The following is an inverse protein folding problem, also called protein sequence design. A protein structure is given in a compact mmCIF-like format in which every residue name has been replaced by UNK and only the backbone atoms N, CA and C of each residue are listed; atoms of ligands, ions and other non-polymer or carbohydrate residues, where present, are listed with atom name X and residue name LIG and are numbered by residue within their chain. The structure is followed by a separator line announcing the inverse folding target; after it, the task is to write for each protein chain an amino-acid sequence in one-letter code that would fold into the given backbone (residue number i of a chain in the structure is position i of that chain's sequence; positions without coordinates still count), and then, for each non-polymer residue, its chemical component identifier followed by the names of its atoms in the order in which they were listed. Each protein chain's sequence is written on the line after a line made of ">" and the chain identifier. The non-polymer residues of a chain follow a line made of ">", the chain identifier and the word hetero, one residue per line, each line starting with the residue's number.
data_IF_686440544023
#
_entry.id   IF_686440544023
#
_cell.length_a   1.000
_cell.length_b   1.000
_cell.length_c   1.000
_cell.angle_alpha   90.00
_cell.angle_beta   90.00
_cell.angle_gamma   90.00
#
_symmetry.space_group_name_H-M   'P 1'
#
loop_
_entity.id
_entity.type
_entity.pdbx_description
1 polymer ?
#
# COMPACT_ATOMS: atom_id res chain seq x y z
N UNK A 1 13.16 17.36 7.72
CA UNK A 1 12.42 16.99 6.68
C UNK A 1 11.74 19.18 7.02
N UNK A 2 12.02 19.36 5.66
CA UNK A 2 11.57 21.40 5.96
C UNK A 2 10.45 21.41 6.26
N UNK A 3 9.87 22.77 6.82
CA UNK A 3 8.85 23.18 6.43
C UNK A 3 7.77 23.24 5.69
N UNK A 4 7.94 23.43 4.19
CA UNK A 4 7.49 22.90 3.60
C UNK A 4 7.19 21.71 3.28
N UNK A 5 7.96 21.02 3.34
CA UNK A 5 7.59 19.22 3.51
C UNK A 5 6.35 18.43 4.55
N UNK A 6 6.46 19.41 5.46
CA UNK A 6 5.23 19.10 6.55
C UNK A 6 4.16 19.34 5.79
N UNK A 7 4.28 20.89 5.30
CA UNK A 7 2.95 21.38 4.93
C UNK A 7 1.98 20.21 3.44
N UNK A 8 2.98 20.05 2.79
CA UNK A 8 2.74 18.90 1.85
C UNK A 8 2.20 18.08 1.75
N UNK A 9 3.29 16.85 2.94
CA UNK A 9 2.93 15.99 3.76
C UNK A 9 1.33 15.72 4.52
N UNK A 10 0.99 17.08 4.90
CA UNK A 10 -0.74 16.97 6.03
C UNK A 10 -1.41 17.26 4.75
N UNK A 11 -1.11 18.03 3.25
CA UNK A 11 -2.02 18.17 2.07
C UNK A 11 -2.50 16.64 1.33
N UNK A 12 -1.43 15.64 1.52
CA UNK A 12 -1.46 14.54 0.55
C UNK A 12 -2.62 13.58 1.90
N UNK A 13 -2.04 13.97 3.21
CA UNK A 13 -2.78 13.02 3.94
C UNK A 13 -4.44 13.23 4.09
N UNK A 14 -4.85 14.64 4.04
CA UNK A 14 -5.84 14.52 4.59
C UNK A 14 -6.60 14.69 3.15
N UNK A 15 -6.12 14.76 1.56
CA UNK A 15 -6.84 14.27 0.52
C UNK A 15 -6.71 12.89 0.34
N UNK A 16 -5.83 11.92 0.52
CA UNK A 16 -5.72 10.45 0.47
C UNK A 16 -6.70 10.09 1.59
N UNK A 17 -6.84 10.40 3.08
CA UNK A 17 -7.90 10.55 3.84
C UNK A 17 -9.29 10.23 3.45
N UNK A 18 -9.87 11.61 2.86
CA UNK A 18 -10.90 11.96 2.16
C UNK A 18 -11.12 10.95 1.16
N UNK A 19 -10.64 10.74 0.54
CA UNK A 19 -10.68 9.57 -0.70
C UNK A 19 -10.75 8.32 0.09
N UNK A 20 -10.36 7.88 1.18
CA UNK A 20 -10.39 6.58 1.60
C UNK A 20 -11.71 6.66 2.73
N UNK A 21 -12.22 7.31 2.74
CA UNK A 21 -13.50 8.19 3.93
C UNK A 21 -14.89 7.52 3.00
N UNK A 22 -14.81 7.93 1.72
CA UNK A 22 -15.61 7.74 0.32
C UNK A 22 -15.67 6.23 0.16
N UNK A 23 -14.78 5.94 0.56
CA UNK A 23 -14.52 4.21 0.23
C UNK A 23 -16.14 3.18 0.58
N UNK A 24 -17.23 2.88 0.58
CA UNK A 24 -18.50 2.34 1.21
C UNK A 24 -18.75 1.16 0.46
N UNK A 25 -17.83 0.59 -0.13
CA UNK A 25 -18.48 -0.12 -0.97
C UNK A 25 -17.92 -1.72 -0.34
N UNK A 26 -17.58 -1.89 0.82
CA UNK A 26 -17.08 -3.50 1.62
C UNK A 26 -17.50 -2.90 3.05
N UNK A 27 -18.01 -3.96 3.57
CA UNK A 27 -17.99 -4.42 5.01
C UNK A 27 -17.02 -4.96 5.62
N UNK A 28 -16.23 -4.47 6.39
CA UNK A 28 -14.92 -4.24 6.95
C UNK A 28 -14.32 -3.00 7.78
N UNK A 29 -12.95 -3.36 8.35
CA UNK A 29 -12.16 -2.60 8.54
C UNK A 29 -11.96 -1.10 7.68
N UNK A 30 -11.77 0.03 8.07
CA UNK A 30 -11.18 1.23 7.18
C UNK A 30 -10.32 1.30 6.52
N UNK A 31 -10.27 1.46 4.80
CA UNK A 31 -8.94 1.55 3.86
C UNK A 31 -8.53 2.50 4.61
N UNK A 32 -8.65 3.42 5.08
CA UNK A 32 -7.40 4.69 5.98
C UNK A 32 -6.22 3.38 7.04
N UNK A 33 -6.81 2.55 7.47
CA UNK A 33 -6.46 1.84 8.85
C UNK A 33 -5.09 1.10 7.73
N UNK A 34 -5.18 0.60 6.97
CA UNK A 34 -4.86 0.12 6.03
C UNK A 34 -3.67 1.09 5.57
N UNK A 35 -3.83 2.11 4.75
CA UNK A 35 -2.96 2.90 4.23
C UNK A 35 -1.82 3.29 5.39
N UNK A 36 -2.43 4.00 6.50
CA UNK A 36 -1.41 4.00 7.34
C UNK A 36 -0.49 2.92 8.28
N UNK A 37 -0.96 1.29 7.65
CA UNK A 37 0.29 0.82 7.97
C UNK A 37 1.11 0.30 6.75
N UNK A 38 0.71 0.72 5.65
CA UNK A 38 1.18 0.39 4.25
C UNK A 38 2.47 1.72 4.51
N UNK A 39 1.59 2.79 4.80
CA UNK A 39 2.86 3.77 5.26
C UNK A 39 4.22 3.22 5.74
N UNK A 40 3.55 2.78 7.29
CA UNK A 40 4.58 2.73 8.51
C UNK A 40 5.58 1.49 7.86
N UNK A 41 5.37 0.17 7.43
CA UNK A 41 6.00 -0.74 6.45
C UNK A 41 6.54 0.02 4.94
N UNK A 42 6.35 1.05 4.73
CA UNK A 42 7.10 1.31 3.29
C UNK A 42 8.43 2.43 4.29
N UNK A 43 8.26 3.24 5.16
CA UNK A 43 9.38 3.68 6.06
C UNK A 43 10.46 3.14 6.26
N UNK A 44 9.48 1.61 6.82
CA UNK A 44 10.65 1.27 7.65
C UNK A 44 11.44 0.30 6.72
N UNK A 45 10.99 -0.66 5.09
CA UNK A 45 11.86 -0.87 4.25
C UNK A 45 12.86 -0.02 3.84
N UNK A 46 12.30 1.38 3.33
CA UNK A 46 12.52 2.50 2.85
C UNK A 46 14.16 2.97 3.43
N UNK A 47 14.22 2.71 4.84
CA UNK A 47 15.16 3.00 5.26
C UNK A 47 16.37 1.42 5.02
N UNK A 48 16.02 0.51 5.47
CA UNK A 48 16.18 -0.38 5.14
C UNK A 48 17.22 -0.76 4.04
N UNK A 49 16.61 -0.66 3.17
CA UNK A 49 16.80 -0.27 1.63
C UNK A 49 17.73 0.75 1.00
N UNK A 50 18.03 1.31 2.04
CA UNK A 50 18.40 2.89 1.26
C UNK A 50 17.95 3.69 0.53
N UNK A 51 16.63 3.92 0.08
CA UNK A 51 15.79 4.54 -0.89
C UNK A 51 15.76 5.74 -0.57
N UNK A 52 14.96 6.54 -0.99
CA UNK A 52 14.46 8.01 -0.80
C UNK A 52 12.92 7.62 -0.25
N UNK A 53 12.65 7.71 0.95
CA UNK A 53 11.61 8.19 1.89
C UNK A 53 10.75 8.50 1.63
N UNK A 54 10.91 10.16 1.18
CA UNK A 54 10.25 11.19 0.45
C UNK A 54 9.05 10.85 -0.47
N UNK A 55 9.52 10.29 -1.20
CA UNK A 55 8.64 9.95 -2.46
C UNK A 55 7.74 8.22 -2.15
N UNK A 56 8.01 7.50 -1.03
CA UNK A 56 7.61 6.17 -0.89
C UNK A 56 6.63 6.74 0.47
N UNK A 57 6.50 7.69 1.05
CA UNK A 57 5.53 7.90 2.04
C UNK A 57 4.15 9.02 1.33
N UNK A 58 4.51 9.20 0.40
CA UNK A 58 3.69 10.04 -0.50
C UNK A 58 2.62 8.89 -1.18
N UNK A 59 3.66 7.89 -2.08
CA UNK A 59 3.19 6.79 -2.72
C UNK A 59 2.15 5.95 -1.90
N UNK A 60 2.69 5.38 -0.81
CA UNK A 60 2.15 4.58 0.57
C UNK A 60 0.81 5.86 0.82
N UNK A 61 1.18 7.02 0.77
CA UNK A 61 -0.56 7.86 1.24
C UNK A 61 -1.28 7.65 -0.01
N UNK A 62 -1.16 7.31 -1.59
CA UNK A 62 -1.83 7.52 -2.52
C UNK A 62 -2.41 5.99 -3.20
N UNK A 63 -1.69 5.22 -2.74
CA UNK A 63 -1.69 3.89 -3.88
C UNK A 63 -3.08 3.35 -4.06
N UNK A 64 -4.12 3.46 -2.39
CA UNK A 64 -5.62 2.87 -2.70
C UNK A 64 -6.47 3.85 -2.57
N UNK A 65 -6.19 5.24 -3.30
CA UNK A 65 -7.49 6.47 -3.50
C UNK A 65 -8.70 6.01 -4.41
N UNK A 66 -8.17 4.94 -5.34
CA UNK A 66 -8.95 4.71 -6.35
C UNK A 66 -9.85 3.99 -6.02
N UNK A 67 -10.14 3.10 -4.66
CA UNK A 67 -10.60 2.29 -4.33
C UNK A 67 -12.29 2.38 -4.38
N UNK A 68 -12.46 4.15 -3.92
CA UNK A 68 -14.24 4.36 -3.33
C UNK A 68 -14.82 4.59 -4.86
N UNK A 69 -15.05 3.41 -5.47
CA UNK A 69 -15.96 3.29 -6.88
C UNK A 69 -16.31 1.95 -7.17
N UNK A 70 -17.85 1.56 -7.57
CA UNK A 70 -18.39 0.38 -7.61
C UNK A 70 -17.66 -0.49 -8.42
N UNK A 71 -16.81 0.44 -9.84
CA UNK A 71 -15.70 -0.40 -10.63
C UNK A 71 -14.80 -0.78 -10.24
N UNK A 72 -14.50 -0.23 -8.84
CA UNK A 72 -13.08 0.09 -8.43
C UNK A 72 -12.41 -1.64 -8.03
N UNK A 73 -12.37 -2.28 -8.49
CA UNK A 73 -11.76 -3.78 -7.99
C UNK A 73 -10.54 -4.53 -9.30
N UNK A 74 -11.29 -3.81 -10.38
CA UNK A 74 -9.94 -4.67 -11.39
C UNK A 74 -9.30 -3.35 -11.64
N UNK A 75 -9.49 -2.38 -11.53
CA UNK A 75 -8.29 -1.34 -11.88
C UNK A 75 -8.16 -0.25 -10.95
N UNK A 76 -8.33 -0.42 -9.49
CA UNK A 76 -8.25 0.73 -8.66
C UNK A 76 -6.63 1.47 -8.77
N UNK A 77 -5.46 0.73 -9.28
CA UNK A 77 -4.13 0.94 -8.92
C UNK A 77 -4.34 2.34 -10.49
N UNK A 78 -4.99 1.46 -11.40
CA UNK A 78 -5.06 3.16 -12.70
C UNK A 78 -5.57 4.17 -12.01
N UNK A 79 -6.56 3.86 -12.06
CA UNK A 79 -7.35 5.17 -11.06
C UNK A 79 -6.98 6.00 -9.96
N UNK A 80 -5.82 5.13 -9.16
CA UNK A 80 -5.10 6.06 -7.90
C UNK A 80 -4.41 6.30 -8.69
N UNK A 81 -3.53 5.93 -9.56
CA UNK A 81 -2.20 6.72 -10.52
C UNK A 81 -2.90 8.41 -11.24
N UNK A 82 -4.63 8.06 -12.07
CA UNK A 82 -4.21 9.17 -12.57
C UNK A 82 -5.26 10.34 -11.64
N UNK A 83 -5.73 9.79 -10.06
CA UNK A 83 -5.98 11.04 -9.11
C UNK A 83 -4.58 11.22 -8.57
N UNK A 84 -4.06 10.17 -8.45
CA UNK A 84 -2.52 11.02 -7.58
C UNK A 84 -1.94 11.41 -8.95
N UNK A 85 -1.87 11.52 -10.29
CA UNK A 85 -1.32 12.49 -11.49
C UNK A 85 -2.39 14.14 -11.83
N UNK A 86 -3.41 13.57 -11.50
CA UNK A 86 -4.52 14.99 -11.01
C UNK A 86 -3.76 16.25 -9.48
N UNK A 87 -3.60 15.33 -8.71
CA UNK A 87 -3.36 15.79 -7.52
C UNK A 87 -1.58 16.15 -7.56
N UNK A 88 -0.56 15.82 -7.84
CA UNK A 88 0.74 15.86 -7.81
C UNK A 88 1.04 17.18 -8.62
N UNK A 89 -0.18 17.52 -10.14
CA UNK A 89 0.15 18.83 -10.61
C UNK A 89 -0.43 20.09 -9.76
N UNK A 90 -1.21 20.04 -8.69
CA UNK A 90 -1.53 20.93 -7.93
C UNK A 90 -0.07 21.36 -6.85
N UNK A 91 0.33 20.60 -6.81
CA UNK A 91 1.85 20.86 -5.49
C UNK A 91 3.38 21.04 -6.49
N UNK A 92 4.15 21.67 -5.70
CA UNK A 92 5.53 22.08 -6.22
C UNK A 92 6.61 20.91 -5.73
N UNK A 93 6.71 20.17 -6.70
CA UNK A 93 8.04 19.10 -6.20
C UNK A 93 8.41 18.97 -7.93
N UNK A 94 9.66 18.45 -7.43
CA UNK A 94 10.76 18.24 -8.88
C UNK A 94 9.65 16.52 -10.14
N UNK A 95 10.25 16.74 -11.16
CA UNK A 95 9.31 16.14 -11.79
C UNK A 95 9.38 14.52 -11.70
N UNK A 96 11.08 14.04 -11.30
CA UNK A 96 11.52 13.06 -11.10
C UNK A 96 11.11 12.54 -9.84
N UNK A 97 10.31 13.02 -8.73
CA UNK A 97 9.91 12.90 -7.80
C UNK A 97 8.46 12.38 -8.05
N UNK A 98 7.90 13.37 -8.94
CA UNK A 98 6.38 12.99 -9.01
C UNK A 98 6.29 11.95 -10.07
N UNK A 99 7.17 11.92 -11.01
CA UNK A 99 7.12 10.60 -11.64
C UNK A 99 6.83 9.10 -10.68
N UNK A 100 7.81 9.09 -10.01
CA UNK A 100 8.67 8.05 -8.96
C UNK A 100 6.96 7.60 -7.94
N UNK A 101 6.21 8.44 -7.53
CA UNK A 101 5.47 8.18 -6.56
C UNK A 101 3.89 8.04 -8.10
N UNK A 102 3.99 8.54 -8.70
CA UNK A 102 3.12 7.83 -10.05
C UNK A 102 3.77 6.41 -10.07
N UNK A 103 4.76 6.18 -10.73
CA UNK A 103 5.20 4.88 -10.76
C UNK A 103 4.62 3.72 -9.71
N UNK A 104 5.20 4.13 -8.64
CA UNK A 104 4.99 3.17 -7.67
C UNK A 104 3.30 3.00 -7.10
N UNK A 105 2.22 3.80 -7.64
CA UNK A 105 1.30 3.91 -7.40
C UNK A 105 0.23 2.99 -8.27
N UNK A 106 1.08 2.67 -9.69
CA UNK A 106 0.98 2.52 -10.79
C UNK A 106 0.82 0.96 -10.61
N UNK A 107 2.04 1.01 -10.20
CA UNK A 107 2.62 -0.67 -10.26
C UNK A 107 2.08 -1.19 -8.91
N UNK A 108 1.64 -0.71 -8.02
CA UNK A 108 1.76 -1.41 -6.57
C UNK A 108 0.44 -2.71 -6.40
N UNK A 109 -0.31 -2.92 -7.39
CA UNK A 109 -1.02 -3.96 -7.51
C UNK A 109 -0.46 -5.46 -8.11
N UNK A 110 -0.29 -4.64 -9.48
CA UNK A 110 0.63 -5.73 -10.36
C UNK A 110 1.41 -6.96 -9.71
N UNK A 111 1.58 -8.00 -10.30
CA UNK A 111 2.09 -8.93 -10.26
C UNK A 111 3.19 -9.09 -11.19
N UNK A 112 2.98 -8.27 -12.33
CA UNK A 112 3.92 -8.50 -13.48
C UNK A 112 5.46 -8.07 -13.29
N UNK A 113 6.36 -8.23 -14.29
CA UNK A 113 7.69 -8.97 -13.97
C UNK A 113 8.64 -7.69 -12.88
N UNK A 114 8.45 -8.67 -11.60
CA UNK A 114 9.46 -8.14 -10.38
C UNK A 114 10.79 -8.06 -10.55
N UNK A 115 11.19 -8.41 -11.63
CA UNK A 115 12.66 -8.01 -12.05
C UNK A 115 13.00 -6.76 -12.40
N UNK A 116 12.60 -6.23 -13.30
CA UNK A 116 12.79 -4.95 -13.92
C UNK A 116 12.02 -3.66 -13.34
N UNK A 117 11.22 -4.04 -11.76
CA UNK A 117 10.85 -3.19 -11.22
C UNK A 117 11.83 -1.92 -10.57
N UNK A 118 11.79 -0.58 -10.21
CA UNK A 118 12.29 0.17 -9.65
C UNK A 118 12.60 -0.05 -7.65
N UNK A 119 13.41 -0.62 -7.50
CA UNK A 119 13.90 -0.68 -5.91
C UNK A 119 11.90 0.01 -4.71
N UNK A 120 12.43 1.42 -5.25
CA UNK A 120 10.96 2.19 -4.70
C UNK A 120 9.51 0.82 -5.16
N UNK A 121 9.53 0.76 -6.60
CA UNK A 121 8.03 0.05 -6.20
C UNK A 121 8.28 -1.63 -5.69
N UNK A 122 9.12 -2.00 -5.40
CA UNK A 122 9.72 -3.19 -4.64
C UNK A 122 9.39 -2.74 -3.01
N UNK A 123 9.62 -1.94 -2.79
CA UNK A 123 9.39 -1.56 -1.59
C UNK A 123 7.98 -0.83 -1.46
N UNK A 124 7.01 -0.46 -2.31
CA UNK A 124 5.52 -0.25 -1.92
C UNK A 124 4.99 -1.25 -1.96
N UNK A 125 5.24 -2.41 -2.99
CA UNK A 125 4.55 -3.51 -2.89
C UNK A 125 4.77 -4.98 -1.88
N UNK A 126 6.45 -4.48 -1.28
CA UNK A 126 5.98 -5.59 -0.19
C UNK A 126 5.18 -4.62 1.22
N UNK A 127 5.57 -3.58 0.84
CA UNK A 127 4.36 -2.59 1.88
C UNK A 127 3.21 -2.96 2.14
N UNK A 128 2.23 -2.93 1.02
CA UNK A 128 0.98 -2.95 0.77
C UNK A 128 0.78 -4.75 1.55
N UNK A 129 1.49 -5.70 1.18
CA UNK A 129 1.04 -7.58 1.60
C UNK A 129 1.96 -7.04 2.64
N UNK A 130 2.82 -6.10 3.45
CA UNK A 130 2.82 -6.08 5.16
C UNK A 130 1.61 -5.65 5.83
N UNK A 131 1.04 -4.63 4.80
CA UNK A 131 -0.11 -3.73 5.38
C UNK A 131 -0.85 -4.85 5.64
N UNK A 132 -1.71 -5.66 4.39
CA UNK A 132 -2.34 -7.10 4.87
C UNK A 132 -2.40 -7.87 6.10
N UNK A 133 -1.43 -8.18 6.15
CA UNK A 133 -0.77 -9.23 6.83
C UNK A 133 -0.89 -9.11 8.52
N UNK A 134 -0.38 -7.65 8.73
CA UNK A 134 -0.24 -7.37 9.99
C UNK A 134 -1.59 -5.93 10.59
N UNK A 135 -2.71 -6.06 9.88
CA UNK A 135 -3.81 -5.14 9.78
C UNK A 135 -4.66 -6.40 11.03
N UNK A 136 -4.57 -6.23 11.84
CA UNK A 136 -5.57 -7.40 13.27
C UNK A 136 -6.97 -6.98 12.64
N UNK A 137 -7.34 -6.16 12.52
CA UNK A 137 -8.75 -6.34 12.35
C UNK A 137 -9.48 -6.68 11.31
N UNK A 138 -8.36 -6.73 10.16
CA UNK A 138 -8.71 -7.17 8.48
C UNK A 138 -8.48 -8.50 8.82
N UNK A 139 -7.52 -9.18 9.63
CA UNK A 139 -7.13 -10.53 10.18
C UNK A 139 -8.77 -11.50 10.77
N UNK A 140 -9.01 -10.85 11.74
CA UNK A 140 -10.29 -10.83 12.29
C UNK A 140 -11.39 -11.12 11.58
N UNK A 141 -11.50 -9.95 10.80
CA UNK A 141 -12.87 -10.16 10.12
C UNK A 141 -12.76 -10.75 8.83
N UNK A 142 -11.08 -11.17 8.06
CA UNK A 142 -11.39 -12.12 7.29
C UNK A 142 -11.65 -13.51 7.62
N UNK A 143 -11.03 -13.73 9.13
CA UNK A 143 -11.15 -15.29 9.68
C UNK A 143 -12.84 -15.04 9.83
N UNK A 144 -13.51 -14.53 10.61
CA UNK A 144 -15.05 -14.52 10.75
C UNK A 144 -16.00 -14.65 9.73
N UNK A 145 -15.46 -14.11 8.03
CA UNK A 145 -16.58 -14.10 7.24
C UNK A 145 -16.01 -14.92 6.08
N UNK A 146 -14.57 -15.24 5.97
CA UNK A 146 -14.27 -15.79 4.41
C UNK A 146 -13.96 -17.54 5.24
N UNK A 147 -14.44 -18.74 4.01
CA UNK A 147 -13.71 -20.27 4.33
C UNK A 147 -12.15 -19.97 4.41
N UNK A 148 -11.48 -21.05 5.30
CA UNK A 148 -9.96 -20.89 5.45
C UNK A 148 -9.31 -21.27 4.36
N UNK A 149 -9.68 -21.60 2.97
CA UNK A 149 -9.17 -21.98 1.58
C UNK A 149 -9.15 -20.29 1.37
N UNK A 150 -9.88 -19.91 1.51
CA UNK A 150 -9.83 -18.21 0.97
C UNK A 150 -8.85 -17.25 1.96
N UNK A 151 -8.56 -17.47 3.21
CA UNK A 151 -7.70 -17.09 4.08
C UNK A 151 -6.72 -17.15 3.66
N UNK A 152 -6.08 -18.74 3.54
CA UNK A 152 -4.88 -19.03 3.14
C UNK A 152 -4.45 -18.71 1.92
N UNK A 153 -5.37 -18.41 0.59
CA UNK A 153 -4.94 -17.89 -0.70
C UNK A 153 -4.42 -16.49 -0.51
N UNK A 154 -5.22 -15.58 0.54
CA UNK A 154 -5.01 -14.20 0.46
C UNK A 154 -3.51 -14.31 1.15
N UNK A 155 -3.10 -15.18 2.28
CA UNK A 155 -1.71 -15.02 3.00
C UNK A 155 -0.56 -15.25 1.69
N UNK A 156 -0.97 -16.86 0.71
CA UNK A 156 -0.37 -16.85 -0.43
C UNK A 156 0.20 -15.58 -1.67
N UNK A 157 -1.28 -14.93 -2.12
CA UNK A 157 -1.21 -13.91 -2.72
C UNK A 157 0.24 -12.81 -2.10
N UNK A 158 0.04 -12.55 -0.78
CA UNK A 158 0.57 -11.12 -0.15
C UNK A 158 1.85 -12.06 -0.22
N UNK A 159 2.54 -13.39 0.24
CA UNK A 159 3.99 -14.00 -0.27
C UNK A 159 4.33 -14.02 -1.64
N UNK A 160 3.61 -13.88 -2.56
CA UNK A 160 3.93 -13.48 -4.02
C UNK A 160 4.36 -12.11 -4.38
N UNK A 161 3.69 -11.04 -3.55
CA UNK A 161 4.22 -9.46 -3.94
C UNK A 161 5.32 -9.24 -2.91
N UNK A 162 6.08 -10.32 -1.88
CA UNK A 162 6.83 -10.53 -1.25
C UNK A 162 8.32 -10.16 -2.32
N UNK A 163 9.02 -9.34 -2.60
CA UNK A 163 10.18 -9.43 -3.35
C UNK A 163 11.56 -9.07 -2.45
N UNK A 164 11.50 -8.47 -1.57
CA UNK A 164 12.47 -7.78 -1.20
C UNK A 164 13.09 -8.89 0.50
N UNK A 165 14.16 -9.13 0.81
CA UNK A 165 14.48 -10.33 1.30
C UNK A 165 14.04 -9.59 2.79
N UNK A 166 14.41 -8.00 3.44
CA UNK A 166 13.98 -7.36 4.31
C UNK A 166 12.43 -7.49 4.75
N UNK A 167 11.50 -7.54 3.59
CA UNK A 167 10.30 -7.60 3.74
C UNK A 167 9.86 -9.13 4.47
N UNK A 168 10.30 -10.05 3.46
CA UNK A 168 10.38 -11.84 3.90
C UNK A 168 10.71 -11.74 4.81
N UNK A 169 11.43 -11.33 5.92
CA UNK A 169 11.80 -12.04 7.57
C UNK A 169 10.89 -11.26 8.28
N UNK A 170 9.99 -10.08 7.93
CA UNK A 170 8.55 -10.19 8.89
C UNK A 170 7.54 -10.50 8.61
N UNK A 171 7.35 -10.77 7.04
CA UNK A 171 5.82 -12.27 6.35
C UNK A 171 5.96 -13.35 6.81
N UNK A 172 7.14 -14.06 7.13
CA UNK A 172 7.09 -15.41 6.69
C UNK A 172 6.49 -15.43 8.37
N UNK A 173 7.29 -14.93 9.81
CA UNK A 173 7.05 -15.29 10.96
C UNK A 173 5.58 -15.57 10.99
N UNK A 174 5.22 -14.05 10.79
CA UNK A 174 3.17 -13.11 10.51
C UNK A 174 2.51 -14.53 10.18
N UNK A 175 3.19 -14.76 9.04
CA UNK A 175 2.19 -16.10 8.07
C UNK A 175 2.03 -17.49 9.19
N UNK A 176 3.25 -17.88 9.80
CA UNK A 176 3.47 -18.99 10.24
C UNK A 176 2.31 -18.72 11.51
N UNK A 177 2.22 -17.83 12.49
CA UNK A 177 1.28 -17.57 13.40
C UNK A 177 0.05 -16.87 12.77
N UNK A 178 -0.14 -16.54 11.39
CA UNK A 178 -1.16 -16.48 11.26
C UNK A 178 -2.42 -17.70 10.97
N UNK A 179 -1.44 -18.39 10.00
CA UNK A 179 -1.89 -20.10 9.73
C UNK A 179 -2.18 -21.01 11.03
N UNK A 180 -1.20 -20.46 11.90
CA UNK A 180 -1.38 -21.38 13.50
C UNK A 180 -2.95 -20.83 13.97
N UNK A 181 -3.36 -19.95 13.65
CA UNK A 181 -4.75 -19.16 14.47
C UNK A 181 -5.54 -19.70 13.21
N UNK A 182 -5.59 -20.05 11.93
CA UNK A 182 -6.76 -21.08 11.57
C UNK A 182 -7.32 -22.22 11.71
N UNK A 183 -8.51 -22.58 12.88
CA UNK A 183 -9.19 -23.46 12.93
C UNK A 183 -9.15 -24.56 11.70
#
# INVERSE_FOLDING_TARGET
>A
MCANDVRLLRKIERFAKKCCDNYTLEPGPGLWSHVQLVRRFALKLAKVEGVDTQALEYAALLHDIGKNDKDGRENHSLRSYELTKKFLKTVNLPESTRELIQECVLKHSTSYSLEDNRIEVKVLQCADALGVLFDDEWQEYTKSTLPRMAVEQLYERSLKKITLESARRLAEPQIAKLKALLE
#
